data_IF_143768708809
#
_entry.id   IF_143768708809
#
_cell.length_a   1.000
_cell.length_b   1.000
_cell.length_c   1.000
_cell.angle_alpha   90.00
_cell.angle_beta   90.00
_cell.angle_gamma   90.00
#
_symmetry.space_group_name_H-M   'P 1'
#
loop_
_entity.id
_entity.type
_entity.pdbx_description
1 polymer ?
#
# COMPACT_ATOMS: atom_id res chain seq x y z
N UNK A 1 25.86 -4.53 4.49
CA UNK A 1 24.14 -3.13 4.21
C UNK A 1 22.78 -3.95 3.61
N UNK A 2 22.64 -5.01 2.78
CA UNK A 2 21.70 -5.37 2.31
C UNK A 2 20.79 -6.20 2.99
N UNK A 3 21.02 -6.21 4.30
CA UNK A 3 20.13 -6.75 5.19
C UNK A 3 19.00 -5.06 6.01
N UNK A 4 19.94 -4.38 5.94
CA UNK A 4 19.51 -3.44 6.61
C UNK A 4 18.32 -2.51 6.12
N UNK A 5 18.81 -2.58 4.39
CA UNK A 5 18.51 -2.01 3.88
C UNK A 5 16.84 -2.48 3.27
N UNK A 6 16.42 -4.00 3.50
CA UNK A 6 15.47 -5.10 3.61
C UNK A 6 14.59 -4.74 4.33
N UNK A 7 15.25 -4.59 5.83
CA UNK A 7 14.45 -4.79 6.73
C UNK A 7 13.45 -3.33 7.07
N UNK A 8 13.82 -2.48 6.12
CA UNK A 8 13.85 -1.00 6.07
C UNK A 8 12.39 -0.78 5.37
N UNK A 9 12.65 -1.24 4.33
CA UNK A 9 11.15 -1.64 3.16
C UNK A 9 10.30 -2.45 3.80
N UNK A 10 10.46 -3.77 4.13
CA UNK A 10 9.74 -4.37 4.73
C UNK A 10 8.87 -3.33 5.87
N UNK A 11 9.55 -2.83 6.85
CA UNK A 11 8.78 -2.29 7.91
C UNK A 11 7.91 -0.67 7.37
N UNK A 12 8.89 -0.62 6.65
CA UNK A 12 8.02 0.98 5.46
C UNK A 12 6.47 0.46 4.86
N UNK A 13 6.60 -0.85 4.23
CA UNK A 13 6.04 -1.24 3.23
C UNK A 13 4.62 -1.69 4.45
N UNK A 14 4.74 -2.67 5.53
CA UNK A 14 4.23 -2.95 6.74
C UNK A 14 3.07 -1.69 7.19
N UNK A 15 3.97 -1.06 7.64
CA UNK A 15 3.11 0.34 8.37
C UNK A 15 2.62 1.18 7.37
N UNK A 16 2.71 1.21 6.04
CA UNK A 16 2.38 2.04 4.99
C UNK A 16 0.75 0.98 4.50
N UNK A 17 0.56 -0.34 4.61
CA UNK A 17 -0.43 -1.32 4.28
C UNK A 17 -1.01 -1.15 5.92
N UNK A 18 -1.09 -1.17 6.93
CA UNK A 18 -1.81 -1.28 8.09
C UNK A 18 -2.53 0.02 7.98
N UNK A 19 -1.86 1.00 8.02
CA UNK A 19 -2.88 2.62 8.00
C UNK A 19 -3.81 2.21 6.22
N UNK A 20 -3.30 1.68 5.16
CA UNK A 20 -4.52 2.23 4.34
C UNK A 20 -5.56 0.72 4.90
N UNK A 21 -5.37 -0.43 4.97
CA UNK A 21 -6.22 -1.52 5.86
C UNK A 21 -7.09 -0.60 6.67
N UNK A 22 -6.66 0.18 7.72
CA UNK A 22 -7.36 0.75 8.76
C UNK A 22 -7.72 1.63 7.96
N UNK A 23 -7.64 2.68 7.22
CA UNK A 23 -8.91 3.59 6.71
C UNK A 23 -9.64 2.55 5.76
N UNK A 24 -9.28 1.25 5.04
CA UNK A 24 -10.61 0.73 4.18
C UNK A 24 -11.07 0.01 5.14
N UNK A 25 -10.93 -0.36 6.17
CA UNK A 25 -12.35 -0.65 7.55
C UNK A 25 -12.75 0.11 7.76
N UNK A 26 -12.37 1.63 8.18
CA UNK A 26 -12.94 2.62 8.99
C UNK A 26 -13.89 3.16 8.20
N UNK A 27 -14.03 3.04 6.69
CA UNK A 27 -15.02 3.53 5.52
C UNK A 27 -16.22 2.51 5.04
N UNK A 28 -15.26 1.18 5.53
CA UNK A 28 -16.18 -0.11 5.11
C UNK A 28 -17.24 0.01 6.37
N UNK A 29 -16.97 0.12 7.43
CA UNK A 29 -18.38 0.31 8.73
C UNK A 29 -19.24 1.91 8.74
N UNK A 30 -18.24 2.66 7.93
CA UNK A 30 -18.91 3.98 7.88
C UNK A 30 -19.90 3.51 6.54
N UNK A 31 -20.03 3.12 5.73
CA UNK A 31 -21.04 2.41 4.37
C UNK A 31 -21.76 1.94 4.90
N UNK A 32 -21.69 0.67 6.45
CA UNK A 32 -22.59 -0.35 6.89
C UNK A 32 -23.46 0.57 7.68
N UNK A 33 -22.74 1.73 8.45
CA UNK A 33 -23.82 2.24 9.11
C UNK A 33 -24.64 3.43 8.61
N UNK A 34 -24.68 4.27 7.40
CA UNK A 34 -24.80 4.71 7.12
C UNK A 34 -26.04 4.20 6.15
N UNK A 35 -25.71 2.87 5.75
CA UNK A 35 -26.72 1.97 5.01
C UNK A 35 -27.82 1.71 5.85
N UNK A 36 -27.88 1.12 7.16
CA UNK A 36 -28.74 0.56 8.07
C UNK A 36 -29.79 1.88 8.53
N UNK A 37 -28.77 3.02 8.25
CA UNK A 37 -29.71 4.53 8.53
C UNK A 37 -30.28 4.98 7.44
N UNK A 38 -30.28 4.25 6.28
CA UNK A 38 -31.06 4.46 4.87
C UNK A 38 -30.33 5.80 4.43
N UNK A 39 -29.38 6.51 4.42
CA UNK A 39 -28.65 7.14 3.56
C UNK A 39 -27.66 6.70 2.45
N UNK A 40 -28.13 6.82 1.39
CA UNK A 40 -27.38 6.64 0.05
C UNK A 40 -26.21 7.09 -0.31
N UNK A 41 -25.18 6.04 0.48
CA UNK A 41 -23.70 6.29 0.01
C UNK A 41 -23.42 6.43 -1.37
N UNK A 42 -23.00 7.47 -2.38
CA UNK A 42 -22.81 7.84 -3.88
C UNK A 42 -22.26 6.47 -4.23
N UNK A 43 -22.71 6.37 -5.40
CA UNK A 43 -22.29 4.38 -6.30
C UNK A 43 -20.66 5.19 -6.84
N UNK A 44 -20.10 6.81 -6.73
CA UNK A 44 -18.42 6.97 -7.01
C UNK A 44 -17.59 6.85 -5.57
N UNK A 45 -18.20 6.58 -4.73
CA UNK A 45 -17.65 6.38 -3.07
C UNK A 45 -17.13 4.40 -2.81
N UNK A 46 -18.34 3.88 -3.16
CA UNK A 46 -18.14 2.27 -3.64
C UNK A 46 -17.37 2.27 -4.05
N UNK A 47 -17.37 2.27 -5.70
CA UNK A 47 -16.09 2.21 -6.48
C UNK A 47 -15.02 2.33 -6.61
N UNK A 48 -14.59 3.76 -5.89
CA UNK A 48 -13.47 4.23 -5.31
C UNK A 48 -12.68 3.46 -4.27
N UNK A 49 -13.51 2.84 -3.17
CA UNK A 49 -13.28 1.96 -1.91
C UNK A 49 -12.83 0.51 -2.30
N UNK A 50 -13.76 -0.11 -3.60
CA UNK A 50 -13.52 -0.66 -4.01
C UNK A 50 -11.84 -1.19 -5.24
N UNK A 51 -11.90 -0.07 -5.87
CA UNK A 51 -10.29 0.27 -6.71
C UNK A 51 -9.38 0.52 -5.37
N UNK A 52 -9.46 1.06 -4.16
CA UNK A 52 -8.58 1.12 -3.07
C UNK A 52 -8.07 -0.19 -2.19
N UNK A 53 -9.68 -1.03 -2.34
CA UNK A 53 -8.99 -2.22 -1.88
C UNK A 53 -8.28 -3.10 -2.98
N UNK A 54 -9.06 -3.23 -3.87
CA UNK A 54 -8.18 -4.48 -4.78
C UNK A 54 -6.29 -3.74 -5.02
N UNK A 55 -6.18 -2.04 -5.34
CA UNK A 55 -4.64 -1.77 -4.91
C UNK A 55 -3.83 -2.02 -3.96
N UNK A 56 -4.56 -2.04 -2.98
CA UNK A 56 -3.90 -2.21 -1.28
C UNK A 56 -3.49 -3.82 -1.21
N UNK A 57 -4.82 -4.58 -2.05
CA UNK A 57 -4.24 -6.15 -2.00
C UNK A 57 -3.20 -6.69 -3.04
N UNK A 58 -3.08 -5.66 -4.08
CA UNK A 58 -2.12 -5.70 -4.83
C UNK A 58 -0.54 -5.45 -4.09
N UNK A 59 -0.98 -4.34 -3.67
CA UNK A 59 0.56 -4.05 -2.76
C UNK A 59 1.01 -5.12 -1.35
N UNK A 60 -0.28 -5.71 -1.42
CA UNK A 60 0.36 -6.40 0.37
C UNK A 60 1.08 -7.85 -0.75
N UNK A 61 0.74 -8.73 -2.24
CA UNK A 61 0.85 -9.42 -2.84
C UNK A 61 2.89 -8.55 -2.84
N UNK A 62 2.45 -7.95 -3.39
CA UNK A 62 3.92 -7.30 -4.30
C UNK A 62 5.07 -7.32 -3.23
N UNK A 63 4.43 -6.84 -1.59
CA UNK A 63 5.19 -7.08 -0.45
C UNK A 63 5.72 -8.41 -0.59
N UNK A 64 4.98 -9.37 -0.50
CA UNK A 64 5.42 -10.81 -0.29
C UNK A 64 6.28 -11.31 -0.80
N UNK A 65 5.83 -10.95 -2.57
CA UNK A 65 6.93 -11.08 -3.34
C UNK A 65 7.85 -10.54 -3.61
N UNK A 66 8.86 -9.14 -2.44
CA UNK A 66 9.81 -8.36 -2.56
C UNK A 66 10.34 -9.85 -1.62
N UNK A 67 9.54 -9.81 -0.28
CA UNK A 67 10.58 -10.49 0.82
C UNK A 67 10.78 -11.80 0.26
N UNK A 68 10.15 -12.45 -0.37
CA UNK A 68 10.53 -13.69 -1.47
C UNK A 68 11.80 -13.71 -1.81
N UNK A 69 11.63 -12.80 -3.07
CA UNK A 69 12.34 -12.16 -3.78
C UNK A 69 14.17 -11.93 -3.06
N UNK A 70 14.35 -11.35 -1.70
CA UNK A 70 14.92 -10.77 -0.94
C UNK A 70 15.43 -12.38 -0.51
N UNK A 71 14.83 -13.62 0.27
CA UNK A 71 15.09 -14.60 0.52
C UNK A 71 15.77 -15.47 -0.23
N UNK A 72 15.87 -14.96 -1.94
CA UNK A 72 16.59 -15.72 -2.72
C UNK A 72 17.76 -15.15 -2.58
N UNK A 73 17.59 -13.63 -3.06
CA UNK A 73 19.05 -12.95 -2.61
C UNK A 73 19.93 -13.34 -1.82
N UNK A 74 19.17 -13.54 -0.45
CA UNK A 74 20.51 -13.68 0.61
C UNK A 74 21.03 -15.22 0.58
N UNK A 75 19.95 -15.99 0.23
CA UNK A 75 20.94 -17.22 0.00
C UNK A 75 21.57 -17.57 -1.04
N UNK A 76 21.62 -16.63 -2.45
CA UNK A 76 22.41 -16.94 -3.30
C UNK A 76 23.61 -16.12 -2.65
N UNK A 77 23.75 -14.57 -2.44
CA UNK A 77 24.55 -14.02 -1.32
C UNK A 77 25.85 -15.05 -0.67
N UNK A 78 24.76 -15.71 0.48
CA UNK A 78 25.34 -16.84 0.94
C UNK A 78 26.00 -18.11 0.22
N UNK A 79 25.55 -18.47 -1.04
CA UNK A 79 26.22 -19.51 -1.52
C UNK A 79 27.34 -18.98 -2.43
N UNK A 80 27.42 -17.34 -3.12
CA UNK A 80 28.68 -16.44 -2.98
C UNK A 80 29.49 -16.69 -2.49
N UNK A 81 29.46 -16.62 -1.38
CA UNK A 81 30.44 -15.98 -0.13
C UNK A 81 31.06 -17.40 0.20
N UNK A 82 30.44 -18.62 0.46
CA UNK A 82 30.65 -20.08 0.64
C UNK A 82 31.73 -20.56 -0.42
N UNK A 83 31.60 -19.96 -1.73
CA UNK A 83 32.44 -20.42 -3.26
C UNK A 83 33.63 -19.44 -3.14
N UNK A 84 33.38 -17.91 -2.78
CA UNK A 84 34.59 -17.77 -2.16
C UNK A 84 35.42 -17.76 -1.60
N UNK A 85 35.15 -18.00 -0.41
CA UNK A 85 35.93 -18.30 0.79
C UNK A 85 36.36 -20.18 0.69
N UNK A 86 36.02 -20.70 -0.14
CA UNK A 86 36.35 -22.11 -0.45
C UNK A 86 37.90 -21.99 -1.07
N UNK A 87 37.54 -20.62 -2.72
CA UNK A 87 38.33 -20.64 -3.57
C UNK A 87 39.58 -19.99 -2.62
N UNK A 88 39.16 -18.90 -1.93
CA UNK A 88 40.61 -18.62 -0.70
C UNK A 88 41.57 -19.65 -0.19
N UNK A 89 40.59 -20.71 0.43
CA UNK A 89 40.98 -21.51 1.16
C UNK A 89 42.37 -22.52 -0.21
N UNK A 90 41.93 -22.46 -1.50
CA UNK A 90 42.76 -22.97 -2.14
C UNK A 90 43.79 -22.39 -2.90
N UNK A 91 44.95 -23.25 -3.01
CA UNK A 91 46.10 -22.65 -3.52
C UNK A 91 46.03 -22.70 -5.22
N UNK A 92 46.57 -21.29 -5.64
CA UNK A 92 45.88 -21.88 -7.42
C UNK A 92 47.46 -22.60 -8.22
N UNK A 93 47.96 -23.44 -7.60
CA UNK A 93 48.69 -24.80 -7.94
C UNK A 93 47.47 -25.80 -8.16
N UNK A 94 46.46 -25.64 -7.11
CA UNK A 94 45.38 -27.27 -6.89
C UNK A 94 44.49 -27.19 -7.47
N UNK A 95 44.90 -28.78 -8.30
CA UNK A 95 43.77 -29.00 -9.25
C UNK A 95 42.14 -28.71 -8.94
N UNK A 96 41.78 -28.51 -7.88
CA UNK A 96 40.50 -28.25 -7.69
C UNK A 96 40.46 -26.79 -7.74
N UNK A 97 41.16 -26.07 -7.95
CA UNK A 97 41.35 -24.14 -7.64
C UNK A 97 39.82 -24.05 -9.14
N UNK A 98 40.18 -24.41 -10.28
CA UNK A 98 39.50 -24.29 -11.86
C UNK A 98 37.98 -24.43 -11.08
N UNK A 99 37.67 -25.51 -10.65
CA UNK A 99 36.15 -25.54 -10.18
C UNK A 99 35.74 -24.66 -9.45
N UNK A 100 36.84 -24.49 -8.24
CA UNK A 100 36.11 -23.45 -7.11
C UNK A 100 36.42 -22.34 -7.55
N UNK A 101 37.27 -21.74 -8.76
CA UNK A 101 36.89 -20.57 -9.53
C UNK A 101 35.17 -20.76 -10.25
N UNK A 102 34.55 -21.64 -11.03
CA UNK A 102 33.98 -21.62 -11.96
C UNK A 102 32.32 -21.68 -11.17
N UNK A 103 32.69 -21.94 -9.91
CA UNK A 103 31.69 -22.46 -8.63
C UNK A 103 31.41 -20.53 -8.04
N UNK A 104 32.51 -20.13 -8.22
CA UNK A 104 32.40 -18.61 -7.62
C UNK A 104 31.79 -17.46 -8.94
N UNK A 105 32.06 -17.77 -10.25
CA UNK A 105 31.02 -17.34 -11.35
C UNK A 105 30.05 -17.67 -11.16
N UNK A 106 29.68 -19.02 -11.25
CA UNK A 106 28.80 -19.29 -11.56
C UNK A 106 27.06 -18.95 -10.20
N UNK A 107 28.13 -18.80 -9.16
CA UNK A 107 27.17 -18.26 -7.68
C UNK A 107 27.16 -16.94 -7.74
N UNK A 108 27.82 -16.21 -8.58
CA UNK A 108 28.10 -14.44 -9.01
C UNK A 108 26.85 -13.98 -9.84
N UNK A 109 26.80 -15.13 -10.79
CA UNK A 109 25.76 -15.22 -11.68
C UNK A 109 24.41 -15.21 -10.97
N UNK A 110 24.51 -15.96 -10.28
CA UNK A 110 23.21 -16.18 -9.08
C UNK A 110 22.64 -15.16 -8.42
N UNK A 111 23.40 -14.54 -7.91
CA UNK A 111 23.68 -13.93 -6.76
C UNK A 111 23.13 -12.18 -7.36
N UNK A 112 23.55 -11.87 -9.13
CA UNK A 112 23.06 -11.04 -9.66
C UNK A 112 22.11 -11.03 -10.23
N UNK A 113 21.42 -12.09 -10.67
CA UNK A 113 20.34 -12.54 -11.11
C UNK A 113 18.97 -12.20 -10.06
N UNK A 114 19.24 -12.94 -8.65
CA UNK A 114 18.27 -12.65 -7.65
C UNK A 114 18.42 -11.41 -7.20
N UNK A 115 19.25 -10.61 -7.41
CA UNK A 115 19.44 -8.70 -7.05
C UNK A 115 18.40 -8.04 -8.26
N UNK A 116 18.46 -8.72 -9.48
CA UNK A 116 18.15 -8.11 -10.70
C UNK A 116 16.93 -8.20 -10.16
N UNK A 117 16.04 -9.83 -9.77
CA UNK A 117 14.44 -9.94 -9.06
C UNK A 117 14.40 -9.15 -7.96
N UNK A 118 14.97 -9.06 -7.18
CA UNK A 118 14.33 -7.98 -6.05
C UNK A 118 14.10 -6.79 -6.09
N UNK A 119 15.04 -6.49 -7.06
CA UNK A 119 15.17 -4.79 -7.59
C UNK A 119 14.25 -4.36 -8.35
N UNK A 120 13.30 -5.43 -9.28
CA UNK A 120 12.06 -5.52 -10.23
C UNK A 120 11.23 -5.53 -8.98
N UNK A 121 11.04 -6.46 -8.47
CA UNK A 121 10.15 -7.15 -7.36
C UNK A 121 9.98 -5.53 -6.63
N UNK A 122 11.01 -4.95 -5.95
CA UNK A 122 10.70 -3.75 -4.79
C UNK A 122 10.33 -2.73 -6.18
N UNK A 123 10.57 -2.30 -7.16
CA UNK A 123 10.10 -1.40 -8.02
C UNK A 123 8.59 -1.59 -8.09
N UNK A 124 8.21 -2.74 -8.31
CA UNK A 124 6.82 -3.24 -8.53
C UNK A 124 5.89 -2.97 -7.06
N UNK A 125 6.98 -3.15 -6.04
CA UNK A 125 6.10 -2.50 -4.18
C UNK A 125 6.35 -1.12 -4.14
N UNK A 126 7.17 -0.50 -4.69
CA UNK A 126 6.64 1.30 -4.73
C UNK A 126 6.07 1.94 -5.63
N UNK A 127 5.43 1.02 -6.93
CA UNK A 127 4.38 1.25 -8.06
C UNK A 127 3.08 1.05 -7.29
N UNK A 128 3.14 -0.03 -6.42
CA UNK A 128 1.67 -0.33 -6.04
C UNK A 128 1.50 0.00 -4.95
N UNK A 129 2.15 0.39 -4.13
CA UNK A 129 2.13 1.45 -3.15
C UNK A 129 1.39 2.62 -2.90
N UNK A 130 2.37 3.10 -4.44
CA UNK A 130 2.30 4.64 -4.42
C UNK A 130 0.90 4.61 -5.34
N UNK A 131 0.37 3.53 -6.09
CA UNK A 131 -1.01 3.04 -6.59
C UNK A 131 -2.21 3.28 -5.52
N UNK A 132 -2.25 2.49 -4.32
CA UNK A 132 -2.84 2.30 -3.50
C UNK A 132 -3.66 3.66 -2.41
N UNK A 133 -2.12 3.95 -2.22
CA UNK A 133 -2.27 5.67 -1.76
C UNK A 133 -3.13 6.88 -2.46
N UNK A 134 -2.49 6.83 -3.86
CA UNK A 134 -3.74 7.68 -4.51
C UNK A 134 -4.74 6.95 -5.04
N UNK A 135 -5.42 5.88 -4.86
CA UNK A 135 -6.69 5.62 -4.88
C UNK A 135 -7.25 6.03 -3.60
N UNK A 136 -6.63 5.49 -2.44
CA UNK A 136 -6.89 5.88 -0.92
C UNK A 136 -7.12 7.70 -1.09
N UNK A 137 -6.06 8.21 -1.48
CA UNK A 137 -6.57 9.71 -1.28
C UNK A 137 -7.97 9.65 -2.85
N UNK A 138 -8.08 9.28 -3.44
CA UNK A 138 -8.87 9.69 -4.14
C UNK A 138 -10.62 9.11 -3.43
N UNK A 139 -10.73 8.02 -2.85
CA UNK A 139 -11.70 8.11 -2.10
C UNK A 139 -11.69 8.32 -0.97
N UNK A 140 -10.71 9.71 0.08
CA UNK A 140 -10.92 10.57 0.92
C UNK A 140 -11.39 12.00 0.37
N UNK A 141 -11.26 12.00 -1.15
CA UNK A 141 -12.09 13.58 -1.96
C UNK A 141 -13.26 13.37 -1.60
N UNK A 142 -13.78 12.33 -2.32
CA UNK A 142 -14.81 11.49 -3.03
C UNK A 142 -15.79 11.78 -1.20
N UNK A 143 -15.11 10.90 -0.24
CA UNK A 143 -15.56 11.55 1.05
C UNK A 143 -16.07 12.58 1.63
N UNK A 144 -15.04 13.38 1.53
CA UNK A 144 -14.80 14.83 1.66
C UNK A 144 -16.08 15.49 1.31
N UNK A 145 -15.70 15.50 -0.39
CA UNK A 145 -16.96 16.14 -1.09
C UNK A 145 -18.55 16.21 -0.13
N UNK A 146 -18.74 14.40 -0.36
CA UNK A 146 -19.83 14.15 0.27
C UNK A 146 -20.18 14.46 1.85
N UNK A 147 -19.17 14.67 2.71
CA UNK A 147 -19.56 14.98 3.83
C UNK A 147 -19.96 16.53 3.51
N UNK A 148 -19.02 17.65 2.81
CA UNK A 148 -19.41 18.61 2.44
C UNK A 148 -20.87 19.27 2.29
N UNK A 149 -21.10 18.37 0.96
CA UNK A 149 -22.47 18.72 0.40
C UNK A 149 -23.68 18.18 1.72
N UNK A 150 -23.77 17.17 2.47
CA UNK A 150 -24.29 16.78 3.27
C UNK A 150 -24.59 17.92 4.62
N UNK A 151 -23.29 18.74 4.49
CA UNK A 151 -23.63 19.91 5.29
C UNK A 151 -23.91 20.72 5.02
N UNK A 152 -23.77 21.24 4.11
CA UNK A 152 -24.38 22.26 2.85
C UNK A 152 -25.78 22.30 2.88
N UNK A 153 -26.70 20.80 3.25
CA UNK A 153 -28.05 20.16 2.59
C UNK A 153 -28.35 20.84 4.00
N UNK A 154 -28.15 20.41 5.11
CA UNK A 154 -28.30 20.79 6.18
C UNK A 154 -28.59 22.07 6.55
N UNK A 155 -27.56 22.96 5.73
CA UNK A 155 -27.38 24.51 6.23
C UNK A 155 -28.61 25.09 5.39
N UNK A 156 -28.86 25.00 4.36
CA UNK A 156 -30.23 25.25 3.53
C UNK A 156 -31.50 24.71 4.15
N UNK A 157 -31.69 24.01 5.10
CA UNK A 157 -32.89 23.22 5.32
C UNK A 157 -33.27 24.15 7.17
N UNK A 158 -31.79 24.52 7.10
CA UNK A 158 -31.70 25.09 8.49
C UNK A 158 -32.36 26.89 7.98
N UNK A 159 -31.59 27.25 7.00
CA UNK A 159 -32.28 28.74 6.71
C UNK A 159 -33.44 28.66 6.17
N UNK A 160 -33.83 27.71 4.95
CA UNK A 160 -35.72 28.08 4.81
C UNK A 160 -36.46 27.75 6.46
N UNK A 161 -36.50 26.65 7.52
CA UNK A 161 -37.04 26.76 8.44
C UNK A 161 -36.72 28.03 9.26
N UNK A 162 -35.69 28.58 9.34
CA UNK A 162 -36.06 30.07 9.93
C UNK A 162 -36.43 30.99 9.05
N UNK A 163 -36.68 31.46 8.23
CA UNK A 163 -37.50 31.83 7.29
C UNK A 163 -38.99 32.00 7.29
N UNK A 164 -39.48 30.78 7.22
CA UNK A 164 -40.61 30.14 7.71
C UNK A 164 -40.89 30.37 9.15
N UNK A 165 -40.41 30.65 9.91
CA UNK A 165 -40.87 30.71 11.50
C UNK A 165 -40.41 32.17 11.81
N UNK A 166 -39.94 32.81 11.08
CA UNK A 166 -39.91 34.54 11.07
C UNK A 166 -41.13 34.80 10.19
N UNK A 167 -41.81 34.70 9.24
CA UNK A 167 -42.81 34.79 8.48
C UNK A 167 -43.98 34.40 9.38
N UNK A 168 -43.54 33.41 9.80
CA UNK A 168 -45.29 32.80 10.85
C UNK A 168 -45.59 33.77 12.08
N UNK A 169 -44.45 34.36 13.38
CA UNK A 169 -44.48 34.61 14.00
C UNK A 169 -45.08 36.45 13.62
N UNK A 170 -44.56 36.73 12.44
CA UNK A 170 -44.76 37.98 12.23
C UNK A 170 -46.31 38.47 11.77
N UNK A 171 -46.82 37.25 11.06
CA UNK A 171 -47.90 37.13 10.96
C UNK A 171 -49.32 36.96 12.11
N UNK A 172 -48.35 36.34 13.67
CA UNK A 172 -49.10 36.45 14.55
C UNK A 172 -49.07 37.60 15.51
N UNK A 173 -48.18 38.47 15.36
CA UNK A 173 -48.17 39.52 16.10
C UNK A 173 -49.26 40.84 15.57
N UNK A 174 -49.78 40.76 14.32
CA UNK A 174 -50.65 41.55 13.46
C UNK A 174 -52.25 40.80 13.63
N UNK A 175 -52.49 40.18 14.65
CA UNK A 175 -54.20 40.28 15.10
C UNK A 175 -54.80 40.80 15.82
#
# INVERSE_FOLDING_TARGET
VTLLLGSLMTLLGEVALAQLESRLAVWQAMIESQKEMGIQVSKEFQTALGEAQEATDLYEASIKKTDTAKSVYDAAAKKLTQAQNKLQSLDPADPGYAQAEAAVEQAGKEATEAKEALDKATDATVKAGTDAKAKAEKADNILTKFQGTANAASQNQVSQGEQDNLSNVARLTML
#
